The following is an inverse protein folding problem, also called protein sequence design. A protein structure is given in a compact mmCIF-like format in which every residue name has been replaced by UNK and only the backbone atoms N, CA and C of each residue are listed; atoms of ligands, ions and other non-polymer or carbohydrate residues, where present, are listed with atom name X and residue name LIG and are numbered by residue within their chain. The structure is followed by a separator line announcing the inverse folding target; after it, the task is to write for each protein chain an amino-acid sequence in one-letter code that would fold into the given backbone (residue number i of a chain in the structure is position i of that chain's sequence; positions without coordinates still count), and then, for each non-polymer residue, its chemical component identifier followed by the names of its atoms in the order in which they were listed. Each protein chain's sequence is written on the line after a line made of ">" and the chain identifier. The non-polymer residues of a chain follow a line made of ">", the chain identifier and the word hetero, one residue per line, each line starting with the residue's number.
data_IF_424017769545
#
_entry.id   IF_424017769545
#
_cell.length_a   1.000
_cell.length_b   1.000
_cell.length_c   1.000
_cell.angle_alpha   90.00
_cell.angle_beta   90.00
_cell.angle_gamma   90.00
#
_symmetry.space_group_name_H-M   'P 1'
#
loop_
_entity.id
_entity.type
_entity.pdbx_description
1 polymer ?
#
# COMPACT_ATOMS: atom_id res chain seq x y z
N UNK A 1 -32.04 56.08 -27.90
CA UNK A 1 -32.42 56.28 -26.61
C UNK A 1 -34.10 55.51 -26.37
N UNK A 2 -34.07 54.63 -26.08
CA UNK A 2 -35.67 54.35 -25.78
C UNK A 2 -35.58 53.09 -24.84
N UNK A 3 -36.26 53.42 -23.75
CA UNK A 3 -36.65 52.29 -22.45
C UNK A 3 -38.20 52.34 -22.97
N UNK A 4 -39.25 51.82 -22.64
CA UNK A 4 -38.75 51.22 -21.27
C UNK A 4 -39.86 49.33 -21.16
N UNK A 5 -40.59 48.89 -19.68
CA UNK A 5 -40.88 49.24 -18.36
C UNK A 5 -40.78 48.24 -17.56
N UNK A 6 -41.11 48.64 -16.09
CA UNK A 6 -40.72 47.96 -15.18
C UNK A 6 -41.74 46.57 -14.55
N UNK A 7 -41.71 46.21 -13.50
CA UNK A 7 -42.68 45.74 -12.37
C UNK A 7 -43.57 44.67 -12.81
N UNK A 8 -43.86 43.68 -12.18
CA UNK A 8 -44.27 43.43 -10.86
C UNK A 8 -44.32 41.84 -10.02
N UNK A 9 -44.52 41.41 -8.48
CA UNK A 9 -43.61 40.38 -8.38
C UNK A 9 -44.92 39.18 -7.81
N UNK A 10 -44.92 38.32 -7.00
CA UNK A 10 -44.79 37.18 -6.38
C UNK A 10 -45.39 35.98 -7.17
N UNK A 11 -45.43 34.57 -6.48
CA UNK A 11 -46.21 34.22 -5.64
C UNK A 11 -45.25 33.25 -4.92
N UNK A 12 -44.80 33.34 -3.58
CA UNK A 12 -44.88 32.15 -2.73
C UNK A 12 -46.12 31.44 -2.33
N UNK A 13 -46.03 29.73 -2.27
CA UNK A 13 -46.95 28.97 -2.03
C UNK A 13 -46.18 28.19 -1.23
N UNK A 14 -46.38 28.40 0.16
CA UNK A 14 -46.45 27.64 1.60
C UNK A 14 -47.31 26.39 1.17
N UNK A 15 -47.11 25.02 1.23
CA UNK A 15 -47.60 24.20 1.85
C UNK A 15 -46.70 23.49 2.58
N UNK A 16 -47.13 23.82 3.63
CA UNK A 16 -46.48 23.11 5.19
C UNK A 16 -47.39 21.91 4.87
N UNK A 17 -47.35 20.60 5.10
CA UNK A 17 -47.86 19.29 5.45
C UNK A 17 -46.33 18.42 6.04
N UNK A 18 -46.88 18.45 7.29
CA UNK A 18 -45.75 17.50 8.02
C UNK A 18 -46.37 16.17 8.28
N UNK A 19 -46.16 15.27 7.07
CA UNK A 19 -46.07 13.95 7.35
C UNK A 19 -44.75 13.04 7.70
N UNK A 20 -44.16 12.66 9.26
CA UNK A 20 -43.19 12.13 9.55
C UNK A 20 -43.12 10.90 9.07
N UNK A 21 -42.35 10.08 8.21
CA UNK A 21 -41.85 8.75 7.37
C UNK A 21 -40.42 8.95 8.28
N UNK A 22 -39.88 8.61 9.45
CA UNK A 22 -38.35 7.80 9.42
C UNK A 22 -38.37 6.78 8.72
N UNK A 23 -37.43 7.39 7.54
CA UNK A 23 -36.97 6.26 6.65
C UNK A 23 -35.29 6.25 6.95
N UNK A 24 -35.01 5.89 7.93
CA UNK A 24 -33.70 4.77 8.23
C UNK A 24 -32.98 4.07 7.31
N UNK A 25 -32.32 5.61 6.42
CA UNK A 25 -31.08 4.87 5.38
C UNK A 25 -30.23 4.53 6.24
N UNK A 26 -30.17 3.28 6.63
CA UNK A 26 -29.22 2.43 7.09
C UNK A 26 -27.86 3.09 6.32
N UNK A 27 -26.93 3.60 6.84
CA UNK A 27 -25.62 4.36 6.07
C UNK A 27 -24.89 2.37 5.67
N UNK A 28 -24.67 1.86 5.02
CA UNK A 28 -23.62 1.18 4.84
C UNK A 28 -22.81 1.42 5.68
N UNK A 29 -21.95 0.67 6.69
CA UNK A 29 -21.03 1.31 7.54
C UNK A 29 -19.91 0.38 6.49
N UNK A 30 -19.16 1.69 6.03
CA UNK A 30 -18.04 1.44 4.75
C UNK A 30 -17.04 0.87 5.78
N UNK A 31 -16.73 -0.57 5.77
CA UNK A 31 -15.63 -1.12 6.00
C UNK A 31 -14.42 -0.58 5.70
N UNK A 32 -13.85 0.27 5.72
CA UNK A 32 -13.10 0.73 5.01
C UNK A 32 -12.08 -0.71 4.02
N UNK A 33 -11.88 -0.69 3.19
CA UNK A 33 -11.21 -1.44 2.38
C UNK A 33 -9.88 -1.22 2.69
N UNK A 34 -9.29 -2.27 3.80
CA UNK A 34 -8.13 -2.51 3.70
C UNK A 34 -7.08 -2.10 2.19
N UNK A 35 -6.39 -1.40 2.10
CA UNK A 35 -5.55 -1.14 1.22
C UNK A 35 -4.43 -2.20 1.36
N UNK A 36 -3.87 -2.47 -0.22
CA UNK A 36 -2.79 -3.16 0.05
C UNK A 36 -1.55 -2.66 0.53
N UNK A 37 -1.86 -1.16 1.01
CA UNK A 37 -0.64 -0.83 1.79
C UNK A 37 -0.64 -0.77 3.23
N UNK A 38 -2.04 -1.02 4.03
CA UNK A 38 -2.22 -1.22 5.34
C UNK A 38 -1.92 -2.65 5.35
N UNK A 39 -1.75 -3.64 4.90
CA UNK A 39 -1.29 -5.25 4.90
C UNK A 39 0.22 -5.34 4.95
N UNK A 40 1.16 -4.32 4.51
CA UNK A 40 2.29 -4.65 4.56
C UNK A 40 3.07 -4.52 6.04
N UNK A 41 3.46 -4.97 6.59
CA UNK A 41 3.99 -4.90 8.16
C UNK A 41 5.05 -3.47 8.15
N UNK A 42 5.46 -2.87 8.87
CA UNK A 42 6.41 -1.79 9.25
C UNK A 42 6.79 -1.63 10.42
N UNK A 43 7.82 -2.70 10.47
CA UNK A 43 8.82 -3.49 11.63
C UNK A 43 9.89 -1.97 12.06
N UNK A 44 9.60 -0.78 11.31
CA UNK A 44 10.14 0.09 11.98
C UNK A 44 9.28 1.01 13.27
N UNK A 45 8.42 0.56 13.16
CA UNK A 45 7.07 1.20 14.52
C UNK A 45 6.81 0.22 15.21
N UNK A 46 7.23 -0.86 15.49
CA UNK A 46 7.23 -1.89 16.40
C UNK A 46 8.27 -1.44 17.52
N UNK A 47 8.12 -2.05 18.67
CA UNK A 47 8.56 -2.09 20.17
C UNK A 47 9.93 -3.14 19.78
N UNK A 48 11.02 -2.74 20.85
CA UNK A 48 11.94 -4.10 20.59
C UNK A 48 10.89 -5.36 21.40
N UNK A 49 10.34 -5.41 22.38
CA UNK A 49 9.66 -6.56 22.86
C UNK A 49 8.85 -6.98 21.96
N UNK A 50 8.09 -6.34 21.24
CA UNK A 50 7.10 -7.09 20.10
C UNK A 50 8.11 -7.35 19.09
N UNK A 51 8.91 -6.75 18.71
CA UNK A 51 9.35 -7.15 17.19
C UNK A 51 10.66 -8.80 17.88
N UNK A 52 11.32 -8.80 19.20
CA UNK A 52 11.55 -10.09 19.63
C UNK A 52 10.66 -11.36 19.58
N UNK A 53 9.38 -10.60 20.21
CA UNK A 53 8.65 -11.93 20.04
C UNK A 53 7.95 -12.44 18.56
N UNK A 54 8.12 -11.42 17.94
CA UNK A 54 7.97 -11.73 16.29
C UNK A 54 8.46 -12.49 16.07
N UNK A 55 10.07 -12.43 15.75
CA UNK A 55 11.23 -12.92 15.25
C UNK A 55 11.19 -14.44 16.48
N UNK A 56 10.80 -14.65 17.48
CA UNK A 56 10.60 -15.97 18.47
C UNK A 56 9.30 -16.68 17.77
N UNK A 57 8.75 -16.29 17.81
CA UNK A 57 7.08 -16.76 16.97
C UNK A 57 7.89 -17.46 15.71
N UNK A 58 8.34 -16.89 14.96
CA UNK A 58 8.21 -17.03 13.18
C UNK A 58 8.95 -18.21 13.51
N UNK A 59 9.74 -18.86 14.30
CA UNK A 59 10.35 -19.79 14.33
C UNK A 59 10.70 -20.87 15.55
N UNK A 60 10.20 -22.25 15.36
CA UNK A 60 9.86 -23.17 16.16
C UNK A 60 10.96 -23.29 16.53
N UNK A 61 11.40 -23.26 18.51
CA UNK A 61 12.67 -23.37 19.04
C UNK A 61 13.75 -22.17 18.85
N UNK A 62 13.33 -21.04 18.98
CA UNK A 62 14.17 -19.91 18.39
C UNK A 62 14.56 -18.88 19.77
N UNK A 63 14.64 -20.01 20.79
CA UNK A 63 15.19 -18.91 22.03
C UNK A 63 16.35 -18.58 21.73
N UNK A 64 17.35 -19.39 21.28
CA UNK A 64 18.90 -18.99 20.35
C UNK A 64 18.80 -17.38 19.99
N UNK A 65 17.94 -16.98 19.02
CA UNK A 65 17.60 -15.98 18.19
C UNK A 65 17.64 -14.53 19.64
N UNK A 66 16.93 -14.40 20.35
CA UNK A 66 16.63 -13.54 21.00
C UNK A 66 18.39 -12.78 21.65
N UNK A 67 19.11 -13.80 22.04
CA UNK A 67 20.31 -13.21 22.62
C UNK A 67 21.22 -12.72 21.76
N UNK A 68 21.06 -13.32 20.14
CA UNK A 68 21.63 -12.71 19.15
C UNK A 68 21.34 -11.08 19.03
N UNK A 69 20.43 -10.72 19.68
CA UNK A 69 20.22 -8.95 19.52
C UNK A 69 19.81 -8.80 21.29
N UNK A 70 21.19 -8.79 21.56
CA UNK A 70 21.55 -8.47 23.20
C UNK A 70 22.02 -6.92 23.38
N UNK A 71 22.21 -6.11 22.86
CA UNK A 71 22.19 -4.54 22.24
C UNK A 71 21.38 -4.25 21.04
N UNK A 72 20.60 -2.68 21.77
CA UNK A 72 19.90 -1.98 21.22
C UNK A 72 20.28 -2.05 20.03
N UNK A 73 21.47 -1.69 19.59
CA UNK A 73 22.35 -0.93 18.35
C UNK A 73 21.94 -2.56 17.02
N UNK A 74 21.80 -3.85 17.58
CA UNK A 74 22.08 -4.71 16.71
C UNK A 74 20.36 -4.55 16.57
N UNK A 75 19.87 -5.09 17.47
CA UNK A 75 18.27 -4.98 17.62
C UNK A 75 17.43 -3.48 16.56
N UNK A 76 17.93 -2.53 16.36
CA UNK A 76 17.97 -1.80 15.55
C UNK A 76 18.28 -2.04 13.96
N UNK A 77 19.69 -2.45 14.14
CA UNK A 77 20.23 -2.79 12.78
C UNK A 77 18.82 -3.69 12.18
N UNK A 78 18.81 -4.98 12.87
CA UNK A 78 18.26 -5.69 12.36
C UNK A 78 16.54 -5.55 12.38
N UNK A 79 15.89 -4.28 12.85
CA UNK A 79 14.81 -4.06 12.38
C UNK A 79 14.78 -3.00 10.89
N UNK A 80 15.63 -2.64 11.08
CA UNK A 80 15.85 -1.81 9.53
C UNK A 80 16.23 -2.94 8.32
N UNK A 81 17.07 -3.93 8.50
CA UNK A 81 17.41 -5.07 7.85
C UNK A 81 16.06 -5.81 7.58
N UNK A 82 15.10 -5.98 8.31
CA UNK A 82 13.95 -6.54 8.34
C UNK A 82 12.66 -5.37 7.42
N UNK A 83 13.27 -4.28 7.75
CA UNK A 83 12.45 -3.27 7.04
C UNK A 83 12.26 -2.82 5.47
N UNK A 84 13.83 -3.27 5.04
CA UNK A 84 14.10 -3.14 4.01
C UNK A 84 14.15 -4.17 3.01
N UNK A 85 14.09 -5.66 3.86
CA UNK A 85 13.47 -6.81 2.89
C UNK A 85 12.28 -6.92 2.81
N UNK A 86 11.77 -6.96 3.40
CA UNK A 86 9.96 -6.31 3.07
C UNK A 86 9.41 -5.25 2.32
N UNK A 87 10.18 -4.56 2.44
CA UNK A 87 10.40 -2.94 1.22
C UNK A 87 10.33 -4.19 0.01
N UNK A 88 11.59 -4.46 -0.31
CA UNK A 88 12.10 -4.91 -1.52
C UNK A 88 10.82 -6.41 -2.16
N UNK A 89 10.41 -6.72 -1.12
CA UNK A 89 9.79 -8.36 -1.74
C UNK A 89 8.29 -7.50 -1.65
N UNK A 90 7.90 -6.73 -1.17
CA UNK A 90 6.74 -6.06 -1.61
C UNK A 90 6.71 -5.47 -2.89
N UNK A 91 7.53 -4.51 -3.49
CA UNK A 91 8.33 -3.84 -4.41
C UNK A 91 8.24 -4.96 -5.61
N UNK A 92 9.11 -5.88 -5.56
CA UNK A 92 9.36 -7.29 -6.71
C UNK A 92 7.66 -7.96 -6.60
N UNK A 93 6.48 -7.98 -6.14
CA UNK A 93 4.91 -8.11 -5.99
C UNK A 93 4.80 -7.74 -6.81
N UNK A 94 4.81 -6.30 -6.34
CA UNK A 94 4.44 -5.30 -7.40
C UNK A 94 4.40 -5.20 -8.47
N UNK A 95 5.66 -5.35 -9.25
CA UNK A 95 6.72 -5.24 -10.02
C UNK A 95 5.86 -6.77 -11.33
N UNK A 96 5.98 -7.90 -10.54
CA UNK A 96 5.13 -8.95 -11.15
C UNK A 96 3.39 -9.14 -11.73
N UNK A 97 2.82 -8.13 -10.83
CA UNK A 97 2.06 -8.17 -10.69
C UNK A 97 1.42 -7.11 -12.31
N UNK A 98 1.86 -5.84 -11.67
CA UNK A 98 1.95 -4.81 -13.37
C UNK A 98 2.14 -5.64 -14.43
N UNK A 99 3.38 -6.31 -14.54
CA UNK A 99 3.88 -7.09 -15.94
C UNK A 99 3.02 -8.01 -15.96
N UNK A 100 2.25 -8.77 -15.41
CA UNK A 100 1.49 -9.66 -15.62
C UNK A 100 0.08 -8.97 -16.34
N UNK A 101 -0.42 -8.31 -15.72
CA UNK A 101 -1.54 -7.04 -15.70
C UNK A 101 -1.19 -6.69 -17.12
N UNK A 102 -0.04 -5.92 -17.41
CA UNK A 102 0.38 -5.11 -18.20
C UNK A 102 0.26 -6.29 -19.88
N UNK A 103 1.10 -7.62 -19.63
CA UNK A 103 0.77 -8.23 -20.41
C UNK A 103 -0.76 -8.66 -21.04
N UNK A 104 -1.47 -9.06 -19.66
CA UNK A 104 -2.86 -9.31 -20.44
C UNK A 104 -3.52 -7.77 -21.36
N UNK A 105 -3.54 -6.87 -20.76
CA UNK A 105 -4.19 -5.49 -21.36
C UNK A 105 -3.68 -5.68 -22.80
N UNK A 106 -2.47 -6.02 -23.08
CA UNK A 106 -1.70 -6.19 -24.52
C UNK A 106 -2.32 -7.54 -25.15
N UNK A 107 -2.27 -8.33 -24.51
CA UNK A 107 -2.77 -9.53 -25.73
C UNK A 107 -4.19 -9.89 -25.36
N UNK A 108 -4.99 -9.23 -24.67
CA UNK A 108 -6.53 -8.72 -25.02
C UNK A 108 -6.88 -7.75 -25.78
N UNK A 109 -5.80 -6.38 -26.08
CA UNK A 109 -6.13 -5.22 -26.43
C UNK A 109 -7.05 -4.55 -25.88
N UNK A 110 -7.58 -4.72 -24.30
CA UNK A 110 -8.91 -4.09 -23.70
C UNK A 110 -7.97 -3.02 -23.07
N UNK A 111 -7.46 -1.70 -23.49
CA UNK A 111 -7.23 -0.58 -22.84
C UNK A 111 -8.16 0.30 -22.60
N UNK A 112 -8.45 1.43 -21.21
CA UNK A 112 -9.37 2.31 -21.13
C UNK A 112 -9.03 3.39 -22.06
N UNK A 113 -9.92 4.16 -22.95
CA UNK A 113 -9.64 5.23 -23.22
C UNK A 113 -9.22 6.44 -22.78
N UNK A 114 -8.41 7.44 -23.20
CA UNK A 114 -8.31 8.64 -22.31
C UNK A 114 -9.39 9.25 -22.31
N UNK A 115 -9.25 9.50 -21.33
CA UNK A 115 -10.86 10.65 -20.97
C UNK A 115 -10.20 12.17 -21.00
N UNK A 116 -11.12 13.24 -20.83
CA UNK A 116 -10.36 14.57 -20.13
C UNK A 116 -10.30 14.55 -19.32
N UNK A 117 -9.86 15.34 -18.53
CA UNK A 117 -10.58 15.97 -16.64
C UNK A 117 -11.66 16.66 -16.56
N UNK A 118 -12.13 17.52 -17.38
CA UNK A 118 -13.27 17.95 -17.78
C UNK A 118 -14.24 16.81 -17.78
N UNK A 119 -13.86 16.47 -18.72
CA UNK A 119 -15.30 15.07 -19.06
C UNK A 119 -15.36 14.07 -17.69
N UNK A 120 -14.34 14.02 -17.25
CA UNK A 120 -14.35 13.17 -15.73
C UNK A 120 -15.40 13.63 -14.85
N UNK A 121 -14.81 15.36 -14.77
CA UNK A 121 -15.43 16.17 -13.83
C UNK A 121 -17.27 16.10 -13.55
N UNK A 122 -17.17 16.44 -14.60
CA UNK A 122 -19.02 17.09 -15.48
C UNK A 122 -19.27 15.41 -15.27
N UNK A 123 -18.96 14.42 -15.33
CA UNK A 123 -19.54 13.13 -15.48
C UNK A 123 -19.36 12.33 -13.82
N UNK A 124 -18.82 12.50 -13.05
CA UNK A 124 -17.99 12.20 -11.24
C UNK A 124 -17.76 11.27 -11.54
N UNK A 125 -16.89 10.77 -13.04
CA UNK A 125 -15.68 9.77 -13.06
C UNK A 125 -14.99 9.63 -12.59
N UNK A 126 -14.93 10.54 -11.24
CA UNK A 126 -13.70 10.65 -10.20
C UNK A 126 -13.14 9.58 -9.63
N UNK A 127 -14.27 8.30 -9.13
CA UNK A 127 -13.71 7.40 -8.50
C UNK A 127 -13.72 5.96 -9.70
N UNK A 128 -13.81 6.08 -10.86
CA UNK A 128 -13.83 4.99 -12.17
C UNK A 128 -11.61 5.34 -12.16
N UNK A 129 -11.24 3.73 -11.72
CA UNK A 129 -9.99 4.03 -11.94
C UNK A 129 -9.64 3.41 -13.71
N UNK A 130 -9.54 4.45 -14.15
CA UNK A 130 -8.86 4.45 -15.60
C UNK A 130 -7.57 3.57 -15.69
N UNK A 131 -7.57 2.51 -16.42
CA UNK A 131 -6.53 2.06 -16.93
C UNK A 131 -6.09 1.80 -18.17
N UNK A 132 -5.54 3.08 -18.34
CA UNK A 132 -4.60 3.55 -19.75
C UNK A 132 -3.41 2.87 -19.29
N UNK A 133 -2.79 2.82 -20.87
CA UNK A 133 -1.40 2.17 -21.20
C UNK A 133 -0.50 2.66 -20.69
N UNK A 134 -0.43 4.14 -20.89
CA UNK A 134 0.30 5.12 -20.31
C UNK A 134 0.51 5.15 -18.86
N UNK A 135 -0.65 4.69 -18.09
CA UNK A 135 -1.11 4.91 -16.66
C UNK A 135 -0.20 3.61 -16.05
N UNK A 136 -0.38 2.57 -16.76
CA UNK A 136 0.69 1.08 -16.33
C UNK A 136 2.33 1.02 -16.50
N UNK A 137 2.25 1.61 -17.64
CA UNK A 137 4.07 1.92 -18.00
C UNK A 137 4.56 3.03 -17.05
N UNK A 138 3.74 3.84 -16.09
CA UNK A 138 3.97 4.92 -15.37
C UNK A 138 4.30 3.79 -14.02
N UNK A 139 3.18 3.08 -13.92
CA UNK A 139 3.69 2.40 -12.46
C UNK A 139 4.64 1.48 -12.53
N UNK A 140 4.67 0.65 -13.63
CA UNK A 140 6.16 -0.19 -13.73
C UNK A 140 7.39 0.50 -13.51
N UNK A 141 7.82 1.80 -14.85
CA UNK A 141 8.60 2.75 -14.15
C UNK A 141 9.18 3.12 -12.97
N UNK A 142 7.63 2.82 -12.61
CA UNK A 142 7.87 3.67 -11.21
C UNK A 142 8.30 2.78 -10.10
N UNK A 143 8.03 1.53 -10.40
CA UNK A 143 8.28 0.12 -9.57
C UNK A 143 9.75 -0.08 -9.44
N UNK A 144 10.15 0.06 -10.58
CA UNK A 144 11.72 -0.15 -11.44
C UNK A 144 12.76 0.70 -10.47
N UNK A 145 12.59 2.05 -10.32
CA UNK A 145 12.79 3.03 -9.32
C UNK A 145 13.15 2.77 -8.46
N UNK A 146 11.97 2.35 -7.74
CA UNK A 146 11.86 2.07 -6.54
C UNK A 146 12.53 1.13 -5.98
N UNK A 147 12.61 -0.21 -6.76
CA UNK A 147 12.95 -1.51 -6.30
C UNK A 147 14.78 -1.15 -6.42
N UNK A 148 15.03 -0.66 -6.97
CA UNK A 148 16.75 -0.15 -7.49
C UNK A 148 16.79 0.95 -6.37
N UNK A 149 16.63 1.70 -5.86
CA UNK A 149 16.51 2.54 -4.70
C UNK A 149 16.29 1.66 -3.55
N UNK A 150 15.61 0.49 -3.49
CA UNK A 150 15.46 -0.35 -2.30
C UNK A 150 16.33 -1.02 -2.24
N UNK A 151 17.02 -1.85 -2.94
CA UNK A 151 18.28 -2.48 -3.32
C UNK A 151 19.71 -1.60 -2.91
N UNK A 152 20.17 -0.65 -3.16
CA UNK A 152 20.80 0.27 -3.13
C UNK A 152 20.82 0.72 -1.61
N UNK A 153 19.69 0.54 -0.73
CA UNK A 153 19.65 0.66 0.65
C UNK A 153 19.89 -0.14 1.38
N UNK A 154 19.42 -1.45 0.69
CA UNK A 154 19.86 -2.60 1.51
C UNK A 154 21.15 -3.34 1.52
N UNK A 155 21.66 -2.86 0.39
CA UNK A 155 23.44 -3.26 0.61
C UNK A 155 24.09 -2.09 1.11
N UNK A 156 23.57 -0.99 1.24
CA UNK A 156 24.79 -0.04 1.97
C UNK A 156 24.09 -0.29 3.35
N UNK A 157 23.08 -0.81 4.03
CA UNK A 157 22.92 -1.09 5.19
C UNK A 157 23.31 -2.71 5.76
N UNK A 158 23.97 -3.37 4.64
CA UNK A 158 24.67 -4.51 5.32
C UNK A 158 26.12 -3.99 5.30
N UNK A 159 26.17 -2.92 5.22
CA UNK A 159 28.06 -2.49 4.93
C UNK A 159 28.09 -2.01 6.30
N UNK A 160 26.91 -1.92 7.19
CA UNK A 160 27.51 -1.38 8.71
C UNK A 160 28.42 -2.57 9.46
N UNK A 161 29.35 -1.78 9.79
CA UNK A 161 30.33 -2.82 10.66
C UNK A 161 29.71 -2.86 11.93
N UNK A 162 29.28 -3.91 12.49
CA UNK A 162 29.19 -4.25 14.08
C UNK A 162 30.39 -4.65 14.73
N UNK A 163 30.81 -4.17 15.62
CA UNK A 163 32.18 -4.46 16.88
C UNK A 163 31.87 -6.15 16.74
N UNK A 164 32.74 -7.04 16.52
CA UNK A 164 33.48 -8.24 16.30
C UNK A 164 32.57 -9.42 16.69
N UNK A 165 31.20 -9.22 17.13
CA UNK A 165 30.51 -10.10 17.84
C UNK A 165 29.01 -10.58 16.87
N UNK A 166 29.03 -10.43 16.26
CA UNK A 166 27.61 -10.75 15.52
C UNK A 166 28.13 -11.78 14.13
N UNK A 167 27.65 -13.03 13.91
CA UNK A 167 27.21 -13.50 12.55
C UNK A 167 26.50 -13.01 11.80
N UNK A 168 26.80 -12.04 10.90
CA UNK A 168 26.11 -11.13 10.13
C UNK A 168 25.40 -12.07 8.74
N UNK A 169 25.97 -13.50 8.81
CA UNK A 169 25.35 -14.41 8.01
C UNK A 169 24.48 -14.77 8.65
N UNK A 170 24.09 -15.96 9.86
CA UNK A 170 23.20 -16.12 10.69
C UNK A 170 22.25 -14.98 10.62
N UNK A 171 22.58 -13.85 11.13
CA UNK A 171 21.81 -12.69 10.94
C UNK A 171 20.65 -12.66 10.22
N UNK A 172 21.75 -12.66 9.09
CA UNK A 172 21.13 -12.15 7.50
C UNK A 172 19.77 -13.01 7.08
N UNK A 173 20.24 -14.44 7.40
CA UNK A 173 19.17 -15.70 7.01
C UNK A 173 18.10 -15.89 8.19
N UNK A 174 18.42 -15.39 8.84
CA UNK A 174 17.20 -15.27 10.30
C UNK A 174 16.34 -14.05 9.82
N UNK A 175 16.59 -12.77 9.18
CA UNK A 175 15.67 -12.16 9.26
C UNK A 175 14.88 -12.25 7.35
N UNK A 176 15.53 -12.50 6.56
CA UNK A 176 15.36 -12.83 5.80
C UNK A 176 14.25 -14.24 5.74
N UNK A 177 14.23 -15.30 6.22
CA UNK A 177 13.43 -16.12 6.67
C UNK A 177 11.70 -15.72 7.68
N UNK A 178 12.02 -15.07 8.15
CA UNK A 178 11.14 -14.39 9.22
C UNK A 178 10.43 -12.92 8.24
N UNK A 179 10.94 -12.63 7.23
CA UNK A 179 10.39 -11.67 6.28
C UNK A 179 9.44 -11.91 5.27
N UNK A 180 10.34 -13.85 4.60
CA UNK A 180 9.27 -14.13 4.39
C UNK A 180 8.20 -14.90 4.15
N UNK A 181 8.21 -15.08 5.42
CA UNK A 181 7.09 -15.68 6.19
C UNK A 181 6.14 -14.63 6.59
N UNK A 182 6.52 -13.73 6.54
CA UNK A 182 5.56 -12.75 7.00
C UNK A 182 5.00 -12.16 5.39
N UNK A 183 5.63 -12.19 4.07
CA UNK A 183 5.30 -12.34 3.32
C UNK A 183 4.15 -13.32 2.29
N UNK A 184 4.65 -14.48 2.80
CA UNK A 184 3.58 -15.36 2.09
C UNK A 184 2.11 -15.27 2.29
N UNK A 185 1.56 -14.48 3.41
CA UNK A 185 -0.15 -13.98 3.40
C UNK A 185 -0.18 -12.81 2.47
N UNK A 186 0.92 -12.05 2.00
CA UNK A 186 0.88 -11.00 1.16
C UNK A 186 0.78 -11.34 -0.57
N UNK A 187 1.44 -12.49 -0.53
CA UNK A 187 1.63 -13.04 -2.43
C UNK A 187 0.32 -13.67 -2.43
N UNK A 188 -0.13 -14.13 -1.49
CA UNK A 188 -1.90 -14.98 -1.94
C UNK A 188 -2.67 -13.64 -1.96
N UNK A 189 -2.57 -12.60 -1.54
CA UNK A 189 -3.81 -11.83 -1.96
C UNK A 189 -3.70 -11.12 -3.22
N UNK A 190 -2.23 -11.10 -3.62
CA UNK A 190 -2.04 -10.59 -5.00
C UNK A 190 -2.12 -11.74 -6.11
N UNK A 191 -2.26 -12.65 -6.00
CA UNK A 191 -2.41 -13.84 -6.80
C UNK A 191 -4.54 -13.82 -6.65
N UNK A 192 -5.00 -13.31 -6.05
CA UNK A 192 -6.33 -13.31 -5.50
C UNK A 192 -7.01 -12.13 -6.97
N UNK A 193 -6.30 -10.94 -6.80
CA UNK A 193 -6.77 -9.70 -7.91
C UNK A 193 -6.00 -9.78 -8.94
#
# INVERSE_FOLDING_TARGET
>A
MVQPPEKRPRSATTTTTTATTVNNVVQPKNKSKKTTSDMKPNYLNTSDHIFKKMLSTAFEGADYICPLFDTREKLQYARVYAQLLNDLFYLRLKQDFWNDYYNILVTTGVWSMKLSKQFIKENRLDYVQFVTQKNVEKYQQTTVEQLKQAEIKLNQHKQIEFGQSIDLQKLSTIILAFVRNGQHKLSADFQYK
#
